data_IF_859516367418
#
_entry.id   IF_859516367418
#
_cell.length_a   1.000
_cell.length_b   1.000
_cell.length_c   1.000
_cell.angle_alpha   90.00
_cell.angle_beta   90.00
_cell.angle_gamma   90.00
#
_symmetry.space_group_name_H-M   'P 1'
#
loop_
_entity.id
_entity.type
_entity.pdbx_description
1 polymer ?
#
# COMPACT_ATOMS: atom_id res chain seq x y z
N UNK A 1 -24.26 13.72 -17.21
CA UNK A 1 -22.86 14.53 -17.37
C UNK A 1 -22.46 14.50 -15.71
N UNK A 2 -22.66 14.27 -14.98
CA UNK A 2 -22.60 14.84 -13.42
C UNK A 2 -21.58 14.35 -13.05
N UNK A 3 -21.05 12.43 -13.55
CA UNK A 3 -19.79 11.38 -12.21
C UNK A 3 -18.94 11.95 -12.28
N UNK A 4 -18.27 13.11 -12.92
CA UNK A 4 -16.36 12.65 -13.05
C UNK A 4 -15.87 14.26 -12.19
N UNK A 5 -16.89 15.12 -12.44
CA UNK A 5 -16.23 16.23 -11.27
C UNK A 5 -16.68 15.70 -9.62
N UNK A 6 -17.56 15.04 -9.38
CA UNK A 6 -17.77 14.80 -7.79
C UNK A 6 -16.56 13.25 -7.44
N UNK A 7 -16.07 12.86 -8.75
CA UNK A 7 -15.18 11.78 -8.72
C UNK A 7 -13.61 12.43 -7.82
N UNK A 8 -13.39 13.56 -9.33
CA UNK A 8 -12.27 14.19 -8.57
C UNK A 8 -12.38 14.85 -7.23
N UNK A 9 -13.45 15.51 -7.19
CA UNK A 9 -13.69 16.13 -5.69
C UNK A 9 -13.03 15.42 -4.83
N UNK A 10 -13.70 14.18 -4.56
CA UNK A 10 -13.80 13.32 -3.22
C UNK A 10 -11.95 12.57 -3.44
N UNK A 11 -11.94 12.62 -4.52
CA UNK A 11 -10.18 11.85 -4.66
C UNK A 11 -9.42 12.98 -4.18
N UNK A 12 -9.24 14.00 -4.56
CA UNK A 12 -8.61 15.34 -4.21
C UNK A 12 -8.94 15.44 -2.35
N UNK A 13 -9.85 15.03 -2.03
CA UNK A 13 -10.02 15.43 -0.51
C UNK A 13 -9.26 14.54 -0.08
N UNK A 14 -9.37 13.18 -0.54
CA UNK A 14 -8.54 12.06 0.23
C UNK A 14 -7.11 12.35 0.11
N UNK A 15 -6.44 12.99 -1.11
CA UNK A 15 -5.17 12.83 -1.38
C UNK A 15 -4.74 14.19 -0.41
N UNK A 16 -5.32 15.65 -0.34
CA UNK A 16 -4.76 16.78 0.75
C UNK A 16 -4.96 15.86 2.69
N UNK A 17 -6.09 14.98 2.82
CA UNK A 17 -6.22 14.52 3.95
C UNK A 17 -4.81 13.64 4.18
N UNK A 18 -4.74 12.73 3.09
CA UNK A 18 -3.94 11.77 3.43
C UNK A 18 -2.10 12.62 4.03
N UNK A 19 -2.16 13.23 2.55
CA UNK A 19 -1.16 14.03 2.48
C UNK A 19 -0.74 15.22 4.19
N UNK A 20 -1.39 15.30 4.86
CA UNK A 20 -1.74 16.25 6.20
C UNK A 20 -1.17 15.58 6.88
N UNK A 21 -1.88 14.24 7.16
CA UNK A 21 -1.60 13.30 7.85
C UNK A 21 -0.39 12.75 7.98
N UNK A 22 0.21 12.26 6.89
CA UNK A 22 1.11 11.48 6.53
C UNK A 22 2.69 12.47 7.04
N UNK A 23 2.30 14.21 6.30
CA UNK A 23 3.46 14.64 6.96
C UNK A 23 3.89 15.24 7.75
N UNK A 24 2.63 14.99 9.08
CA UNK A 24 2.88 15.23 10.65
C UNK A 24 4.00 14.05 10.84
N UNK A 25 3.75 12.62 10.27
CA UNK A 25 5.20 12.02 10.30
C UNK A 25 6.53 12.14 10.37
N UNK A 26 7.16 12.56 11.42
CA UNK A 26 8.48 13.32 11.77
C UNK A 26 9.85 12.04 11.74
N UNK A 27 10.00 11.52 10.92
CA UNK A 27 10.99 10.73 10.70
C UNK A 27 12.07 10.23 9.84
N UNK A 28 12.95 10.20 9.83
CA UNK A 28 14.14 10.29 8.71
C UNK A 28 14.11 8.92 8.17
N UNK A 29 12.86 8.47 7.40
CA UNK A 29 12.58 7.01 6.63
C UNK A 29 13.40 7.39 5.90
N UNK A 30 14.54 5.77 5.13
CA UNK A 30 14.66 5.31 3.81
C UNK A 30 14.43 5.10 2.84
N UNK A 31 13.52 4.00 3.66
CA UNK A 31 12.83 2.73 2.50
C UNK A 31 11.52 2.73 2.69
N UNK A 32 10.54 2.86 1.84
CA UNK A 32 8.74 2.90 1.71
C UNK A 32 8.38 1.66 1.47
N UNK A 33 7.29 0.80 2.35
CA UNK A 33 6.93 -0.35 2.55
C UNK A 33 5.48 -0.20 2.31
N UNK A 34 5.43 -1.40 1.30
CA UNK A 34 3.49 -1.12 1.10
C UNK A 34 3.45 -2.70 1.98
N UNK A 35 2.43 -2.93 3.05
CA UNK A 35 2.09 -3.97 3.43
C UNK A 35 0.55 -4.72 3.16
N UNK A 36 0.28 -4.97 1.68
CA UNK A 36 -1.56 -5.16 0.94
C UNK A 36 -1.33 -6.37 1.57
N UNK A 37 -2.40 -6.34 2.54
CA UNK A 37 -2.84 -7.76 3.66
C UNK A 37 -4.08 -7.79 2.58
N UNK A 38 -4.35 -9.33 2.72
CA UNK A 38 -5.68 -10.02 2.01
C UNK A 38 -5.09 -11.27 1.23
N UNK A 39 -6.48 -11.62 0.51
CA UNK A 39 -6.10 -12.79 -0.38
C UNK A 39 -7.13 -12.59 -1.43
N UNK A 40 -6.73 -13.74 -2.53
CA UNK A 40 -7.80 -14.27 -3.52
C UNK A 40 -8.88 -14.84 -3.39
N UNK A 41 -9.05 -15.06 -2.37
CA UNK A 41 -9.88 -16.25 -1.69
C UNK A 41 -11.40 -15.59 -1.46
N UNK A 42 -11.39 -14.58 -0.71
CA UNK A 42 -12.82 -13.96 -0.39
C UNK A 42 -12.80 -12.49 -1.24
N UNK A 43 -13.79 -12.27 -1.78
CA UNK A 43 -14.08 -10.81 -2.64
C UNK A 43 -14.09 -10.12 -2.22
N UNK A 44 -14.24 -9.74 -0.63
CA UNK A 44 -13.78 -8.51 -0.06
C UNK A 44 -12.56 -8.32 0.86
N UNK A 45 -11.78 -9.65 0.61
CA UNK A 45 -10.07 -9.35 0.85
C UNK A 45 -9.08 -9.10 0.39
N UNK A 46 -9.30 -9.00 -0.84
CA UNK A 46 -8.60 -9.11 -2.13
C UNK A 46 -8.58 -7.56 -2.62
N UNK A 47 -9.14 -6.45 -1.58
CA UNK A 47 -8.68 -5.35 -2.19
C UNK A 47 -7.29 -4.97 -1.95
N UNK A 48 -6.89 -5.56 -0.47
CA UNK A 48 -5.23 -5.71 -0.58
C UNK A 48 -4.67 -5.45 -1.80
N UNK A 49 -4.19 -7.23 -1.95
CA UNK A 49 -3.64 -7.14 -3.12
C UNK A 49 -4.10 -6.31 -4.25
N UNK A 50 -5.15 -6.24 -4.32
CA UNK A 50 -5.25 -5.45 -5.88
C UNK A 50 -4.55 -3.96 -5.63
N UNK A 51 -4.44 -3.72 -4.97
CA UNK A 51 -4.38 -2.35 -4.33
C UNK A 51 -2.60 -2.46 -4.52
N UNK A 52 -1.77 -3.28 -4.16
CA UNK A 52 -0.45 -3.87 -3.85
C UNK A 52 -0.10 -4.04 -5.64
N UNK A 53 -1.15 -4.66 -6.36
CA UNK A 53 -0.66 -4.59 -8.03
C UNK A 53 -0.47 -3.49 -8.55
N UNK A 54 -1.81 -2.54 -8.28
CA UNK A 54 -1.64 -1.32 -9.07
C UNK A 54 -0.55 -0.17 -8.62
N UNK A 55 -0.08 -0.10 -7.18
CA UNK A 55 1.08 0.19 -6.82
C UNK A 55 2.17 -0.58 -7.72
N UNK A 56 2.55 -1.44 -7.58
CA UNK A 56 3.25 -2.04 -8.39
C UNK A 56 3.85 -1.54 -9.93
N UNK A 57 2.28 -1.45 -10.33
CA UNK A 57 2.06 -0.68 -11.80
C UNK A 57 2.70 0.97 -12.13
N UNK A 58 2.33 0.96 -10.94
CA UNK A 58 2.09 2.82 -11.15
C UNK A 58 3.66 2.81 -10.70
N UNK A 59 4.72 2.03 -9.63
CA UNK A 59 6.23 2.81 -9.85
C UNK A 59 7.06 2.09 -11.08
N UNK A 60 6.78 0.84 -11.43
CA UNK A 60 7.58 0.42 -12.48
C UNK A 60 7.48 1.58 -13.57
N UNK A 61 6.97 2.78 -13.55
CA UNK A 61 7.13 3.72 -14.12
C UNK A 61 8.09 4.93 -14.19
N UNK A 62 8.38 5.02 -12.85
CA UNK A 62 8.83 6.10 -12.28
C UNK A 62 10.13 6.13 -11.06
N UNK A 63 10.79 5.23 -11.42
CA UNK A 63 12.26 5.05 -10.52
C UNK A 63 11.74 5.14 -9.02
N UNK A 64 11.21 5.37 -8.52
CA UNK A 64 10.23 5.13 -7.34
C UNK A 64 11.21 3.90 -6.19
N UNK A 65 12.28 4.37 -4.95
CA UNK A 65 12.17 3.46 -4.50
C UNK A 65 11.13 3.00 -3.49
N UNK A 66 10.31 2.12 -3.61
CA UNK A 66 9.18 1.48 -2.86
C UNK A 66 9.20 -0.36 -3.05
N UNK A 67 9.29 -1.01 -1.87
CA UNK A 67 8.44 -2.05 -1.76
C UNK A 67 7.04 -2.90 -1.66
N UNK A 68 6.34 -3.38 -2.77
CA UNK A 68 5.12 -4.08 -2.32
C UNK A 68 5.31 -5.57 -1.76
N UNK A 69 4.80 -5.78 -0.73
CA UNK A 69 4.15 -7.17 -0.34
C UNK A 69 3.14 -7.06 -0.55
N UNK A 70 2.33 -8.52 -1.07
CA UNK A 70 1.26 -8.61 -1.27
C UNK A 70 0.47 -7.84 -2.56
N UNK A 71 0.27 -8.79 -3.42
CA UNK A 71 -0.39 -8.48 -4.76
C UNK A 71 -1.25 -9.60 -4.92
N UNK A 72 -2.27 -9.52 -6.59
CA UNK A 72 -2.44 -10.55 -6.50
C UNK A 72 -1.76 -12.05 -7.24
N UNK A 73 -0.79 -11.91 -7.20
CA UNK A 73 0.35 -12.75 -7.42
C UNK A 73 0.52 -13.87 -6.08
N UNK A 74 0.83 -12.65 -5.48
CA UNK A 74 1.78 -13.24 -3.77
C UNK A 74 0.74 -12.56 -2.87
N UNK A 75 -0.21 -13.02 -2.55
CA UNK A 75 -1.19 -12.29 -1.74
C UNK A 75 -0.25 -12.63 -0.31
N UNK A 76 -0.81 -11.65 0.64
CA UNK A 76 -0.26 -11.62 1.72
C UNK A 76 -1.26 -12.14 2.87
N UNK A 77 -1.58 -13.14 3.40
CA UNK A 77 -2.04 -13.15 4.75
C UNK A 77 -1.62 -13.12 5.91
N UNK A 78 -2.41 -12.59 6.69
CA UNK A 78 -1.77 -13.19 8.22
C UNK A 78 -0.75 -13.94 8.63
N UNK A 79 -0.76 -15.11 8.42
CA UNK A 79 0.26 -16.03 8.85
C UNK A 79 1.59 -15.44 8.21
N UNK A 80 1.58 -14.96 6.89
CA UNK A 80 2.73 -14.60 6.47
C UNK A 80 3.35 -13.11 6.85
N UNK A 81 2.25 -12.70 7.71
CA UNK A 81 2.96 -11.31 8.06
C UNK A 81 4.47 -11.29 8.86
N UNK A 82 4.43 -12.03 10.17
CA UNK A 82 5.78 -12.31 10.49
C UNK A 82 7.51 -12.39 9.64
N UNK A 83 6.75 -13.60 8.48
CA UNK A 83 7.76 -13.47 7.76
C UNK A 83 8.30 -12.42 6.56
N UNK A 84 7.14 -11.83 6.21
CA UNK A 84 7.48 -10.68 5.51
C UNK A 84 7.97 -8.96 6.34
N UNK A 85 7.68 -8.84 7.88
CA UNK A 85 7.98 -8.74 8.50
C UNK A 85 9.67 -8.69 8.80
N UNK A 86 10.32 -9.98 8.97
CA UNK A 86 11.22 -10.18 9.26
C UNK A 86 12.27 -9.94 7.95
N UNK A 87 11.92 -10.18 6.48
CA UNK A 87 12.28 -9.83 5.26
C UNK A 87 12.82 -8.24 4.97
N UNK A 88 11.82 -7.21 5.34
CA UNK A 88 11.68 -5.74 5.14
C UNK A 88 12.93 -5.18 6.53
N UNK A 89 12.76 -5.77 7.84
CA UNK A 89 13.87 -5.62 9.03
C UNK A 89 15.13 -5.65 8.40
N UNK A 90 15.67 -6.97 7.21
CA UNK A 90 17.05 -7.22 7.01
C UNK A 90 16.79 -6.53 5.74
N UNK A 91 16.27 -6.13 4.81
CA UNK A 91 16.69 -5.45 3.42
C UNK A 91 16.32 -4.07 3.68
N UNK A 92 15.94 -3.51 4.35
CA UNK A 92 15.21 -1.87 4.34
C UNK A 92 16.34 -1.13 5.27
N UNK A 93 16.66 -0.17 5.18
CA UNK A 93 16.93 0.43 6.39
C UNK A 93 16.28 1.63 6.56
N UNK A 94 15.50 1.64 7.99
CA UNK A 94 14.89 2.46 8.48
C UNK A 94 13.06 2.21 8.04
N UNK A 95 12.71 1.60 7.70
CA UNK A 95 11.44 1.63 7.25
C UNK A 95 10.41 2.32 7.31
N UNK A 96 9.58 2.92 6.13
CA UNK A 96 8.49 3.49 6.25
C UNK A 96 7.51 2.44 6.27
N UNK A 97 6.68 1.57 7.08
CA UNK A 97 5.62 0.65 6.78
C UNK A 97 4.24 1.04 6.64
N UNK A 98 3.48 0.80 5.30
CA UNK A 98 1.92 1.47 5.11
C UNK A 98 1.35 0.56 5.10
N UNK A 99 0.40 -0.43 6.18
CA UNK A 99 -0.20 -1.67 5.85
C UNK A 99 -1.20 -1.06 5.63
N UNK A 100 -2.10 -1.93 4.23
CA UNK A 100 -3.43 -1.59 3.81
C UNK A 100 -4.10 -3.28 3.77
N UNK A 101 -4.79 -2.87 4.38
CA UNK A 101 -5.70 -4.25 4.73
C UNK A 101 -7.48 -4.00 4.11
N UNK A 102 -7.81 -5.16 3.63
CA UNK A 102 -8.95 -5.13 3.57
C UNK A 102 -9.56 -6.35 4.13
N UNK A 103 -9.41 -6.07 5.47
CA UNK A 103 -9.97 -7.24 6.03
C UNK A 103 -11.97 -6.67 6.30
N UNK A 104 -12.63 -8.29 6.43
CA UNK A 104 -13.89 -8.18 6.17
C UNK A 104 -14.02 -9.93 7.34
#
# INVERSE_FOLDING_TARGET
MTNISNKNVKYNKFMCDFYNEFSKINNNYSDLVFLCIGTDRMTGDCFGPLVGNRIKEAIGNNNIKCTVYGDLENPLIYSGIDKSLKEINEKCDNPCIIAIDAAL
#
